data_IF_976645124543
#
_entry.id   IF_976645124543
#
_cell.length_a   1.000
_cell.length_b   1.000
_cell.length_c   1.000
_cell.angle_alpha   90.00
_cell.angle_beta   90.00
_cell.angle_gamma   90.00
#
_symmetry.space_group_name_H-M   'P 1'
#
loop_
_entity.id
_entity.type
_entity.pdbx_description
1 polymer ?
#
# COMPACT_ATOMS: atom_id res chain seq x y z
N UNK A 1 -13.66 -1.70 20.22
CA UNK A 1 -13.19 -0.56 19.46
C UNK A 1 -12.12 -1.91 18.43
N UNK A 2 -13.28 -1.93 16.83
CA UNK A 2 -12.32 -2.61 16.57
C UNK A 2 -10.79 -2.31 15.98
N UNK A 3 -10.17 -2.99 15.74
CA UNK A 3 -8.92 -2.46 14.99
C UNK A 3 -8.97 -1.70 13.86
N UNK A 4 -8.66 -0.10 14.71
CA UNK A 4 -8.38 0.99 13.61
C UNK A 4 -7.75 0.81 12.38
N UNK A 5 -9.17 0.35 11.49
CA UNK A 5 -8.57 0.33 9.61
C UNK A 5 -7.38 1.24 9.39
N UNK A 6 -7.11 2.33 10.11
CA UNK A 6 -5.67 3.12 10.36
C UNK A 6 -4.23 2.80 10.78
N UNK A 7 -4.25 1.56 11.87
CA UNK A 7 -3.05 1.38 12.33
C UNK A 7 -2.36 0.69 11.35
N UNK A 8 -2.90 -0.48 10.62
CA UNK A 8 -2.09 -1.07 9.46
C UNK A 8 -1.87 -0.08 7.87
N UNK A 9 -2.46 1.21 7.92
CA UNK A 9 -2.32 2.28 6.74
C UNK A 9 -1.18 2.77 7.81
N UNK A 10 -0.93 3.45 8.78
CA UNK A 10 0.78 3.92 9.26
C UNK A 10 1.27 2.77 9.09
N UNK A 11 1.26 1.77 9.11
CA UNK A 11 2.28 0.99 9.46
C UNK A 11 3.09 0.52 7.63
N UNK A 12 2.11 0.37 7.31
CA UNK A 12 2.73 0.19 5.68
C UNK A 12 3.46 0.95 4.64
N UNK A 13 3.07 2.65 5.48
CA UNK A 13 3.20 3.79 4.87
C UNK A 13 4.33 3.89 5.33
N UNK A 14 5.09 3.70 6.35
CA UNK A 14 6.45 3.54 6.73
C UNK A 14 7.50 2.71 5.37
N UNK A 15 6.88 1.50 5.41
CA UNK A 15 7.86 0.67 4.55
C UNK A 15 7.37 1.07 2.98
N UNK A 16 6.13 2.08 2.77
CA UNK A 16 6.53 2.56 1.45
C UNK A 16 7.27 3.70 0.97
N UNK A 17 7.42 4.30 2.31
CA UNK A 17 8.18 5.41 2.18
C UNK A 17 9.66 5.04 2.04
N UNK A 18 10.29 4.20 2.22
CA UNK A 18 11.44 3.49 2.01
C UNK A 18 12.12 3.23 0.57
N UNK A 19 10.94 3.02 0.33
CA UNK A 19 11.33 2.76 -1.45
C UNK A 19 10.65 4.07 -2.40
N UNK A 20 9.92 5.14 -1.88
CA UNK A 20 9.68 6.81 -2.42
C UNK A 20 10.45 7.71 -2.27
N UNK A 21 11.60 7.17 -1.05
CA UNK A 21 12.69 8.04 -0.75
C UNK A 21 13.87 7.48 -1.77
N UNK A 22 14.05 5.74 -1.36
CA UNK A 22 15.15 5.60 -2.83
C UNK A 22 14.61 5.96 -4.08
N UNK A 23 13.37 5.73 -4.66
CA UNK A 23 13.33 6.11 -5.63
C UNK A 23 13.52 8.09 -6.26
N UNK A 24 13.17 8.81 -5.33
CA UNK A 24 12.99 9.88 -5.67
C UNK A 24 15.28 10.12 -5.31
N UNK A 25 15.56 9.79 -4.43
CA UNK A 25 17.05 9.65 -4.10
C UNK A 25 18.19 9.27 -5.93
N UNK A 26 17.43 8.41 -6.72
CA UNK A 26 17.61 7.44 -7.55
C UNK A 26 17.32 8.83 -8.78
N UNK A 27 15.97 9.58 -8.56
CA UNK A 27 15.89 10.30 -9.64
C UNK A 27 16.55 11.71 -9.57
N UNK A 28 16.38 12.33 -8.04
CA UNK A 28 17.97 13.09 -8.27
C UNK A 28 19.18 13.20 -9.08
N UNK A 29 19.55 11.74 -8.48
CA UNK A 29 20.98 11.74 -8.65
C UNK A 29 21.29 11.16 -10.51
N UNK A 30 20.20 10.93 -10.99
CA UNK A 30 19.87 10.80 -12.36
C UNK A 30 19.76 11.97 -13.15
N UNK A 31 19.03 13.33 -13.01
CA UNK A 31 19.10 14.25 -13.09
C UNK A 31 20.00 15.22 -13.26
N UNK A 32 20.94 15.43 -11.74
CA UNK A 32 22.36 15.81 -11.38
C UNK A 32 23.06 15.14 -12.37
N UNK A 33 23.72 14.43 -12.73
CA UNK A 33 24.55 13.51 -13.46
C UNK A 33 24.36 13.96 -14.99
N UNK A 34 22.54 13.92 -15.17
CA UNK A 34 22.60 14.52 -16.84
C UNK A 34 22.85 15.71 -16.97
N UNK A 35 22.27 17.01 -16.12
CA UNK A 35 22.01 18.31 -15.79
C UNK A 35 24.05 18.75 -16.44
N UNK A 36 24.86 18.15 -15.91
CA UNK A 36 26.48 18.26 -15.72
C UNK A 36 26.79 18.59 -17.20
N UNK A 37 27.10 19.63 -17.43
CA UNK A 37 27.31 20.07 -19.01
C UNK A 37 26.94 19.44 -20.09
N UNK A 38 25.31 19.87 -19.78
CA UNK A 38 24.68 19.75 -20.67
C UNK A 38 24.49 20.12 -22.15
N UNK A 39 25.52 21.33 -22.44
CA UNK A 39 25.28 22.23 -23.19
C UNK A 39 26.98 22.23 -24.36
N UNK A 40 27.21 21.33 -23.55
CA UNK A 40 28.72 20.90 -23.73
C UNK A 40 29.27 19.64 -24.90
N UNK A 41 29.60 20.28 -26.27
CA UNK A 41 29.45 19.08 -27.11
C UNK A 41 30.15 18.39 -26.61
N UNK A 42 30.56 17.34 -25.78
CA UNK A 42 31.36 16.28 -25.88
C UNK A 42 30.66 15.67 -24.63
N UNK A 43 29.15 16.27 -24.42
CA UNK A 43 28.61 15.54 -23.07
C UNK A 43 28.25 14.23 -23.15
N UNK A 44 27.73 14.05 -24.24
CA UNK A 44 26.99 12.45 -24.29
C UNK A 44 28.33 11.80 -24.21
N UNK A 45 29.59 11.85 -24.42
CA UNK A 45 30.75 10.69 -24.15
C UNK A 45 31.34 11.23 -22.97
N UNK A 46 31.11 11.89 -22.64
CA UNK A 46 31.44 12.52 -20.74
C UNK A 46 30.78 11.35 -19.71
N UNK A 47 29.29 11.65 -20.30
CA UNK A 47 27.92 11.09 -19.17
C UNK A 47 28.26 9.23 -19.50
N UNK A 48 28.66 8.44 -20.76
CA UNK A 48 29.11 7.76 -21.03
C UNK A 48 30.10 7.11 -20.23
N UNK A 49 31.35 7.72 -19.57
CA UNK A 49 32.33 7.53 -19.10
C UNK A 49 32.39 7.78 -17.82
N UNK A 50 31.17 8.67 -17.06
CA UNK A 50 30.87 8.48 -15.69
C UNK A 50 29.62 7.13 -15.65
N UNK A 51 28.87 6.28 -16.45
CA UNK A 51 28.15 5.64 -16.22
C UNK A 51 28.44 4.68 -14.67
N UNK A 52 29.57 3.80 -14.91
CA UNK A 52 30.03 3.34 -13.68
C UNK A 52 30.21 4.29 -12.48
N UNK A 53 30.38 5.28 -12.77
CA UNK A 53 30.45 6.13 -11.54
C UNK A 53 29.15 6.22 -10.70
N UNK A 54 28.44 6.54 -11.66
CA UNK A 54 27.14 7.04 -11.66
C UNK A 54 26.16 5.74 -10.93
N UNK A 55 26.39 4.96 -11.77
CA UNK A 55 25.51 3.27 -11.08
C UNK A 55 26.16 3.36 -9.31
N UNK A 56 27.69 3.00 -9.50
CA UNK A 56 28.13 2.67 -7.69
C UNK A 56 27.27 3.88 -7.28
N UNK A 57 27.21 5.06 -6.75
CA UNK A 57 26.12 6.14 -6.30
C UNK A 57 24.85 5.71 -6.21
N UNK A 58 24.36 5.38 -7.07
CA UNK A 58 22.95 4.85 -7.33
C UNK A 58 23.01 3.40 -6.00
N UNK A 59 23.75 3.01 -6.75
CA UNK A 59 24.04 0.75 -5.53
C UNK A 59 24.36 1.26 -4.29
N UNK A 60 25.01 2.66 -3.81
CA UNK A 60 24.99 3.21 -2.59
C UNK A 60 23.87 3.48 -1.96
N UNK A 61 23.38 4.16 -2.60
CA UNK A 61 21.53 4.76 -2.00
C UNK A 61 20.75 3.56 -1.88
N UNK A 62 21.13 2.65 -2.52
CA UNK A 62 20.02 1.15 -2.87
C UNK A 62 20.88 0.18 -1.33
N UNK A 63 21.84 0.50 -0.97
CA UNK A 63 22.48 -0.78 -0.06
C UNK A 63 21.70 -1.61 0.84
N UNK A 64 20.49 -0.81 1.39
CA UNK A 64 20.05 -0.89 2.47
C UNK A 64 18.35 -1.53 2.30
N UNK A 65 18.30 -0.73 1.17
CA UNK A 65 16.54 -0.94 0.89
C UNK A 65 15.88 -2.00 1.19
N UNK A 66 16.52 -3.11 0.71
CA UNK A 66 15.80 -4.21 0.79
C UNK A 66 16.27 -5.02 2.31
N UNK A 67 16.66 -4.79 3.00
CA UNK A 67 17.04 -5.06 4.27
C UNK A 67 15.88 -4.23 5.34
N UNK A 68 15.89 -3.16 4.91
CA UNK A 68 15.18 -2.19 6.26
C UNK A 68 13.63 -2.81 5.35
N UNK A 69 13.69 -2.45 4.55
CA UNK A 69 12.43 -2.76 4.17
C UNK A 69 11.91 -4.49 4.49
N UNK A 70 12.64 -5.89 4.46
CA UNK A 70 12.40 -6.61 5.26
C UNK A 70 11.96 -6.63 6.93
N UNK A 71 13.01 -6.41 7.34
CA UNK A 71 13.15 -5.74 8.69
C UNK A 71 11.81 -5.07 8.82
N UNK A 72 11.57 -4.14 8.70
CA UNK A 72 10.23 -3.16 8.81
C UNK A 72 9.08 -4.02 8.35
N UNK A 73 8.81 -4.74 7.27
CA UNK A 73 7.80 -5.75 7.04
C UNK A 73 7.39 -6.08 8.25
N UNK A 74 8.70 -7.37 8.61
CA UNK A 74 8.71 -8.07 10.06
C UNK A 74 8.20 -7.21 11.12
N UNK A 75 8.56 -6.38 11.75
CA UNK A 75 7.98 -5.48 12.49
C UNK A 75 6.73 -5.52 12.56
N UNK A 76 5.75 -5.05 11.22
CA UNK A 76 4.41 -4.41 10.97
C UNK A 76 3.90 -5.70 11.67
N UNK A 77 4.36 -6.78 10.33
CA UNK A 77 3.42 -8.25 10.87
C UNK A 77 3.40 -8.49 12.13
N UNK A 78 4.51 -8.32 12.81
CA UNK A 78 4.16 -9.26 14.22
C UNK A 78 3.44 -8.26 15.28
N UNK A 79 3.46 -6.95 15.25
CA UNK A 79 2.47 -5.63 15.72
C UNK A 79 1.25 -6.03 15.29
N UNK A 80 1.05 -6.32 13.98
CA UNK A 80 -0.26 -6.47 13.54
C UNK A 80 -0.71 -8.18 14.09
N UNK A 81 -0.22 -9.06 14.00
CA UNK A 81 -0.80 -10.23 15.03
C UNK A 81 -1.23 -9.93 16.05
N UNK A 82 -0.03 -9.23 17.27
CA UNK A 82 -0.11 -9.11 18.43
C UNK A 82 -1.98 -7.98 18.57
N UNK A 83 -1.66 -7.14 18.05
CA UNK A 83 -2.80 -6.06 17.97
C UNK A 83 -4.24 -6.70 18.05
N UNK A 84 -3.79 -7.85 16.84
CA UNK A 84 -4.90 -8.61 16.76
C UNK A 84 -5.73 -9.76 17.90
N UNK A 85 -4.88 -10.11 18.34
CA UNK A 85 -4.61 -10.96 19.74
C UNK A 85 -5.32 -9.79 20.90
N UNK A 86 -4.89 -9.05 21.17
CA UNK A 86 -5.17 -7.77 21.84
C UNK A 86 -6.73 -7.62 21.99
N UNK A 87 -7.56 -7.70 20.67
CA UNK A 87 -8.42 -7.21 20.58
C UNK A 87 -9.24 -8.51 20.75
N UNK A 88 -9.21 -9.32 20.28
CA UNK A 88 -9.67 -10.52 20.93
C UNK A 88 -9.82 -10.86 22.35
N UNK A 89 -8.66 -10.70 22.98
CA UNK A 89 -8.81 -10.48 24.58
C UNK A 89 -9.96 -9.27 25.01
N UNK A 90 -9.77 -8.17 24.18
CA UNK A 90 -10.86 -7.31 24.64
C UNK A 90 -12.37 -7.68 24.80
N UNK A 91 -12.50 -8.53 23.16
CA UNK A 91 -13.68 -9.03 22.82
C UNK A 91 -14.37 -9.87 24.29
N UNK A 92 -13.28 -10.11 24.36
CA UNK A 92 -13.88 -11.48 26.04
C UNK A 92 -13.68 -10.80 27.10
N UNK A 93 -12.98 -9.78 27.50
CA UNK A 93 -12.95 -9.07 29.10
C UNK A 93 -13.75 -8.57 29.19
N UNK A 94 -15.30 -8.14 28.45
CA UNK A 94 -16.30 -8.04 28.83
C UNK A 94 -17.33 -9.06 29.26
N UNK A 95 -16.84 -10.32 29.33
CA UNK A 95 -17.34 -11.28 29.67
C UNK A 95 -16.97 -12.04 30.92
N UNK A 96 -15.72 -11.67 31.51
CA UNK A 96 -15.58 -12.46 32.49
C UNK A 96 -14.87 -13.92 32.46
N UNK A 97 -14.52 -14.10 30.88
CA UNK A 97 -13.66 -15.57 30.73
C UNK A 97 -12.49 -15.17 30.70
N UNK A 98 -11.66 -15.51 31.64
CA UNK A 98 -10.43 -16.02 31.76
C UNK A 98 -9.61 -16.68 30.45
N UNK A 99 -8.88 -15.45 29.42
CA UNK A 99 -8.22 -15.65 28.41
C UNK A 99 -6.88 -15.83 28.64
N UNK A 100 -6.32 -17.27 28.41
CA UNK A 100 -4.72 -17.10 28.50
C UNK A 100 -4.33 -17.14 27.34
N UNK A 101 -3.72 -16.06 27.11
CA UNK A 101 -2.88 -16.41 25.86
C UNK A 101 -2.06 -16.52 25.42
N UNK A 102 -2.30 -18.22 24.66
CA UNK A 102 -1.27 -18.94 24.22
C UNK A 102 0.00 -18.10 23.46
N UNK A 103 1.37 -18.43 23.71
CA UNK A 103 2.43 -17.96 23.08
C UNK A 103 1.70 -17.68 21.85
N UNK A 104 2.17 -16.45 21.29
CA UNK A 104 2.31 -16.82 19.72
C UNK A 104 2.77 -17.55 18.98
N UNK A 105 2.05 -18.10 17.87
CA UNK A 105 3.12 -19.14 17.11
C UNK A 105 3.65 -18.37 16.40
N UNK A 106 5.29 -18.59 16.91
CA UNK A 106 5.87 -17.83 15.86
C UNK A 106 6.04 -17.94 14.66
N UNK A 107 5.74 -19.60 14.29
CA UNK A 107 5.94 -19.95 13.12
C UNK A 107 4.71 -19.13 12.35
N UNK A 108 3.45 -19.04 12.94
CA UNK A 108 2.34 -18.18 11.73
C UNK A 108 2.55 -16.84 11.56
N UNK A 109 3.49 -16.04 12.15
CA UNK A 109 3.87 -14.95 12.46
C UNK A 109 5.09 -14.61 11.29
N UNK A 110 5.97 -15.69 11.33
CA UNK A 110 7.20 -15.43 10.34
C UNK A 110 6.85 -16.16 8.72
N UNK A 111 5.73 -16.71 9.09
CA UNK A 111 5.17 -17.39 7.34
C UNK A 111 4.36 -16.04 6.78
N UNK A 112 3.68 -15.69 7.36
CA UNK A 112 3.03 -14.19 6.94
C UNK A 112 4.42 -13.16 6.52
N UNK A 113 4.77 -13.20 7.65
CA UNK A 113 6.38 -12.13 7.33
C UNK A 113 7.29 -12.50 5.75
N UNK A 114 7.53 -13.48 5.88
CA UNK A 114 8.34 -14.21 5.10
C UNK A 114 7.51 -13.90 3.28
N UNK A 115 6.01 -14.12 3.78
CA UNK A 115 5.06 -14.09 2.21
C UNK A 115 4.91 -12.76 2.30
N UNK A 116 5.02 -11.75 2.72
CA UNK A 116 4.79 -10.01 2.92
C UNK A 116 5.97 -9.32 2.24
N UNK A 117 7.15 -10.04 3.07
CA UNK A 117 8.71 -9.66 2.35
C UNK A 117 8.79 -10.24 0.87
N UNK A 118 8.83 -11.31 0.27
CA UNK A 118 8.77 -11.79 -1.09
C UNK A 118 7.81 -10.94 -1.56
N UNK A 119 7.07 -10.64 -1.55
CA UNK A 119 6.32 -9.60 -2.35
C UNK A 119 6.44 -8.20 -2.73
N UNK A 120 7.14 -7.84 -1.48
CA UNK A 120 7.75 -6.21 -1.72
C UNK A 120 9.43 -6.72 -1.96
N UNK A 121 9.14 -7.69 -1.82
CA UNK A 121 10.87 -8.29 -3.05
C UNK A 121 11.85 -7.70 -2.94
N UNK A 122 13.44 -8.17 -3.90
CA UNK A 122 14.33 -7.31 -3.66
C UNK A 122 13.91 -6.58 -4.52
N UNK A 123 14.24 -5.56 -4.24
CA UNK A 123 14.02 -4.36 -5.64
C UNK A 123 15.22 -3.48 -5.97
N UNK A 124 16.43 -2.95 -5.17
CA UNK A 124 17.14 -2.71 -5.16
C UNK A 124 18.34 -3.06 -6.48
N UNK A 125 18.17 -4.52 -6.70
CA UNK A 125 18.60 -4.97 -8.16
C UNK A 125 17.85 -4.14 -9.56
N UNK A 126 16.97 -4.16 -9.14
CA UNK A 126 15.93 -3.72 -10.45
C UNK A 126 15.74 -2.32 -10.75
N UNK A 127 15.64 -1.85 -9.84
CA UNK A 127 16.26 0.25 -9.41
C UNK A 127 17.11 0.12 -10.17
N UNK A 128 17.77 -0.37 -9.65
CA UNK A 128 19.41 0.07 -10.43
C UNK A 128 19.98 -0.35 -11.77
N UNK A 129 19.54 -1.57 -12.37
CA UNK A 129 19.42 -1.84 -13.41
C UNK A 129 17.98 -0.73 -14.42
N UNK A 130 17.17 -0.27 -13.69
CA UNK A 130 16.49 0.33 -14.40
C UNK A 130 17.01 1.75 -14.79
N UNK A 131 17.48 2.22 -13.91
CA UNK A 131 18.07 3.21 -13.55
C UNK A 131 19.48 3.67 -14.54
N UNK A 132 19.97 2.50 -14.35
CA UNK A 132 21.17 2.13 -15.60
C UNK A 132 20.21 2.03 -17.02
N UNK A 133 19.53 1.63 -17.38
CA UNK A 133 18.98 1.73 -18.80
C UNK A 133 18.66 2.78 -18.95
N UNK A 134 17.66 3.72 -18.40
CA UNK A 134 17.41 4.97 -18.56
C UNK A 134 18.33 6.24 -18.69
N UNK A 135 19.67 6.10 -17.76
CA UNK A 135 20.70 6.83 -17.88
C UNK A 135 21.11 6.58 -19.45
N UNK A 136 21.43 5.27 -19.85
CA UNK A 136 21.60 5.11 -21.25
C UNK A 136 21.04 5.57 -22.10
N UNK A 137 19.73 5.18 -22.30
CA UNK A 137 18.86 5.59 -23.23
C UNK A 137 18.39 7.26 -23.55
N UNK A 138 18.60 7.86 -22.38
CA UNK A 138 18.89 9.06 -22.44
C UNK A 138 20.20 9.89 -23.20
N UNK A 139 21.13 9.62 -22.50
CA UNK A 139 22.49 10.03 -23.38
C UNK A 139 22.18 9.61 -24.93
N UNK A 140 22.05 8.55 -25.14
CA UNK A 140 21.46 8.32 -26.70
C UNK A 140 20.50 8.73 -27.29
N UNK A 141 19.30 8.98 -27.00
CA UNK A 141 18.05 9.73 -27.49
C UNK A 141 18.57 10.88 -27.49
N UNK A 142 19.19 11.90 -26.85
CA UNK A 142 19.57 12.87 -26.24
C UNK A 142 20.50 13.43 -27.59
N UNK A 143 21.35 12.71 -28.01
CA UNK A 143 22.79 12.49 -28.98
C UNK A 143 22.11 12.39 -30.62
N UNK A 144 20.39 11.55 -30.71
CA UNK A 144 20.35 11.65 -31.64
C UNK A 144 19.01 13.05 -32.03
N UNK A 145 18.70 13.02 -31.12
CA UNK A 145 17.71 14.32 -31.60
C UNK A 145 18.27 15.59 -31.74
N UNK A 146 19.68 16.00 -31.43
CA UNK A 146 20.88 17.17 -31.73
C UNK A 146 21.16 16.92 -33.37
N UNK A 147 21.58 15.54 -33.28
CA UNK A 147 22.31 15.44 -35.05
C UNK A 147 21.12 15.93 -36.01
N UNK A 148 19.69 15.30 -35.32
CA UNK A 148 19.11 15.83 -36.94
C UNK A 148 18.16 17.71 -36.61
N UNK A 149 19.19 18.12 -35.57
CA UNK A 149 18.85 19.47 -35.33
C UNK A 149 16.89 19.72 -34.53
N UNK A 150 16.41 18.65 -34.12
CA UNK A 150 15.01 18.81 -33.93
C UNK A 150 14.82 19.61 -32.24
N UNK A 151 15.95 19.30 -31.64
CA UNK A 151 16.45 19.48 -29.89
C UNK A 151 16.95 20.13 -29.55
N UNK A 152 17.39 20.56 -28.43
CA UNK A 152 18.56 20.87 -27.66
C UNK A 152 18.53 19.54 -26.74
N UNK A 153 20.05 19.36 -26.38
CA UNK A 153 20.51 17.93 -25.30
C UNK A 153 19.28 18.48 -24.27
N UNK A 154 19.26 19.74 -23.74
CA UNK A 154 18.52 19.85 -22.38
C UNK A 154 17.21 19.52 -22.80
N UNK A 155 16.48 19.88 -23.55
CA UNK A 155 15.56 19.62 -23.98
C UNK A 155 14.79 17.86 -23.95
N UNK A 156 15.78 17.55 -25.34
CA UNK A 156 16.37 16.07 -24.85
C UNK A 156 16.24 14.92 -23.55
N UNK A 157 17.50 15.49 -22.65
CA UNK A 157 17.16 14.96 -21.55
C UNK A 157 16.27 14.95 -20.76
N UNK A 158 15.50 16.57 -20.58
CA UNK A 158 14.05 16.29 -19.76
C UNK A 158 13.23 15.72 -20.55
N UNK A 159 12.66 15.59 -21.52
CA UNK A 159 11.94 14.25 -22.39
C UNK A 159 12.20 13.50 -21.50
N UNK A 160 13.14 13.05 -21.91
CA UNK A 160 13.24 11.33 -21.33
C UNK A 160 12.86 10.92 -19.72
N UNK A 161 13.78 12.10 -19.06
CA UNK A 161 13.09 12.46 -17.52
C UNK A 161 11.94 12.48 -16.90
N UNK A 162 11.12 13.34 -17.95
CA UNK A 162 9.85 13.60 -18.17
C UNK A 162 8.96 11.86 -18.32
N UNK A 163 9.40 11.23 -18.96
CA UNK A 163 9.15 10.51 -19.45
C UNK A 163 9.22 8.81 -18.53
N UNK A 164 10.60 9.08 -17.92
CA UNK A 164 10.60 7.56 -16.85
C UNK A 164 9.90 8.22 -15.30
N UNK A 165 9.63 9.54 -14.87
CA UNK A 165 9.21 10.01 -14.24
C UNK A 165 7.65 9.92 -14.34
N UNK A 166 6.84 9.60 -15.24
CA UNK A 166 5.72 9.17 -16.09
C UNK A 166 5.66 7.24 -15.72
N UNK A 167 6.67 7.11 -16.33
CA UNK A 167 7.15 5.56 -15.89
C UNK A 167 7.20 4.88 -14.59
N UNK A 168 7.60 6.15 -13.75
CA UNK A 168 8.52 5.68 -12.16
C UNK A 168 9.88 4.77 -13.04
N UNK A 169 10.71 4.88 -12.13
CA UNK A 169 11.78 3.96 -11.80
C UNK A 169 11.82 2.80 -11.45
N UNK A 170 10.59 2.68 -10.86
CA UNK A 170 10.39 1.42 -10.28
C UNK A 170 9.05 0.73 -10.78
N UNK A 171 8.72 1.44 -11.74
CA UNK A 171 7.34 0.83 -12.08
C UNK A 171 7.47 -1.07 -12.97
N UNK A 172 6.26 -1.65 -12.41
CA UNK A 172 6.75 -2.63 -12.98
C UNK A 172 4.64 -3.71 -13.23
N UNK A 173 4.78 -4.59 -14.36
CA UNK A 173 3.66 -5.20 -14.44
C UNK A 173 3.76 -6.63 -12.94
N UNK A 174 2.67 -6.34 -11.99
CA UNK A 174 1.84 -7.26 -11.49
C UNK A 174 1.67 -9.00 -12.30
N UNK A 175 1.58 -10.12 -11.33
CA UNK A 175 1.45 -11.47 -12.55
C UNK A 175 -0.06 -10.74 -13.04
N UNK A 176 -1.31 -10.38 -12.85
CA UNK A 176 -1.94 -9.98 -13.48
C UNK A 176 -1.76 -8.72 -14.84
N UNK A 177 -0.72 -8.72 -14.78
CA UNK A 177 -0.48 -7.85 -15.85
C UNK A 177 -0.54 -5.92 -15.52
N UNK A 178 -1.26 -5.57 -14.77
CA UNK A 178 -1.42 -4.52 -14.13
C UNK A 178 -0.20 -3.31 -13.88
N UNK A 179 -0.07 -2.13 -13.93
CA UNK A 179 1.06 -1.64 -14.19
C UNK A 179 0.94 -1.17 -12.28
N UNK A 180 2.18 -1.03 -11.91
CA UNK A 180 2.35 -0.28 -10.96
C UNK A 180 3.69 0.21 -10.59
N UNK A 181 3.36 1.67 -9.38
CA UNK A 181 4.17 2.18 -9.26
C UNK A 181 4.60 1.73 -7.59
N UNK A 182 6.02 1.55 -7.74
CA UNK A 182 6.25 0.49 -6.59
C UNK A 182 5.90 1.14 -5.19
N UNK A 183 6.33 2.46 -5.26
CA UNK A 183 5.67 2.85 -3.51
C UNK A 183 4.20 2.16 -3.57
N UNK A 184 3.41 2.56 -4.35
CA UNK A 184 1.73 2.00 -4.23
C UNK A 184 1.52 0.59 -3.97
N UNK A 185 2.44 -0.03 -4.83
CA UNK A 185 2.54 -1.65 -4.61
C UNK A 185 2.71 -1.88 -3.37
N UNK A 186 4.11 -1.37 -2.56
CA UNK A 186 4.51 -2.06 -1.11
C UNK A 186 3.50 -1.53 -0.40
N UNK A 187 2.58 -0.34 -0.22
CA UNK A 187 1.73 0.04 0.57
C UNK A 187 0.77 -0.67 0.49
N UNK A 188 0.71 -1.32 -0.49
CA UNK A 188 -0.82 -2.42 -1.03
C UNK A 188 -0.61 -3.63 -0.51
N UNK A 189 0.84 -3.84 -0.37
CA UNK A 189 1.52 -5.46 0.07
C UNK A 189 0.89 -5.81 0.79
N UNK A 190 1.96 -4.75 2.05
CA UNK A 190 1.95 -4.75 3.34
C UNK A 190 0.90 -4.27 4.09
N UNK A 191 0.31 -3.43 3.35
CA UNK A 191 -1.40 -3.55 4.34
C UNK A 191 -2.11 -4.76 4.30
N UNK A 192 -2.11 -5.26 3.00
CA UNK A 192 -2.87 -6.54 3.12
C UNK A 192 -1.96 -7.50 4.54
N UNK A 193 -0.87 -7.75 4.23
CA UNK A 193 0.36 -8.49 5.23
C UNK A 193 -0.26 -8.40 6.07
N UNK A 194 -0.35 -7.10 7.10
CA UNK A 194 -0.50 -6.79 8.02
C UNK A 194 -2.22 -6.76 8.72
N UNK A 195 -2.80 -6.18 7.37
CA UNK A 195 -4.82 -6.90 7.74
C UNK A 195 -4.72 -8.34 7.61
N UNK A 196 -4.08 -9.49 6.69
CA UNK A 196 -4.10 -10.68 7.14
C UNK A 196 -3.73 -11.05 8.92
N UNK A 197 -2.35 -10.66 9.25
CA UNK A 197 -1.59 -10.51 10.63
C UNK A 197 -2.55 -11.00 11.34
N UNK A 198 -3.11 -9.50 11.56
CA UNK A 198 -4.19 -8.83 12.57
C UNK A 198 -5.69 -9.95 12.93
N UNK A 199 -6.18 -10.69 11.36
CA UNK A 199 -7.13 -11.07 11.40
C UNK A 199 -7.01 -12.56 12.13
N UNK A 200 -5.89 -12.97 11.30
CA UNK A 200 -5.39 -14.54 12.34
C UNK A 200 -5.12 -14.13 13.53
N UNK A 201 -4.09 -13.27 13.94
CA UNK A 201 -4.04 -13.01 15.39
C UNK A 201 -5.48 -13.02 16.69
N UNK A 202 -6.02 -12.85 15.81
CA UNK A 202 -7.73 -12.08 16.59
C UNK A 202 -8.16 -13.44 16.40
N UNK A 203 -8.75 -14.60 14.99
CA UNK A 203 -9.23 -15.91 15.07
C UNK A 203 -8.36 -16.63 15.97
N UNK A 204 -7.14 -16.65 16.14
CA UNK A 204 -6.76 -17.83 16.64
C UNK A 204 -6.61 -17.93 18.12
N UNK A 205 -6.86 -16.71 18.59
CA UNK A 205 -7.04 -16.48 19.90
C UNK A 205 -8.42 -16.59 20.31
N UNK A 206 -9.71 -16.31 19.22
CA UNK A 206 -10.80 -16.62 19.58
C UNK A 206 -10.98 -17.79 20.14
N UNK A 207 -10.44 -18.81 18.80
CA UNK A 207 -10.62 -20.19 18.44
C UNK A 207 -9.74 -20.89 19.85
N UNK A 208 -9.02 -19.97 20.56
CA UNK A 208 -8.21 -20.88 21.56
C UNK A 208 -9.10 -20.61 22.61
N UNK A 209 -9.79 -19.91 22.61
CA UNK A 209 -10.68 -19.20 24.08
C UNK A 209 -12.03 -20.13 23.91
N UNK A 210 -12.55 -20.98 22.53
CA UNK A 210 -13.38 -21.72 22.26
C UNK A 210 -14.71 -20.90 21.68
N UNK A 211 -14.24 -19.44 20.98
CA UNK A 211 -14.94 -18.63 20.63
C UNK A 211 -14.95 -19.23 18.85
N UNK A 212 -15.89 -19.86 18.30
CA UNK A 212 -15.94 -20.04 17.02
C UNK A 212 -16.41 -19.29 15.76
N UNK A 213 -17.57 -18.14 16.15
CA UNK A 213 -18.30 -17.22 15.71
C UNK A 213 -17.45 -16.14 15.94
N UNK A 214 -17.63 -15.34 14.78
CA UNK A 214 -17.50 -13.75 14.21
C UNK A 214 -18.26 -12.93 13.28
N UNK A 215 -18.63 -11.95 13.92
CA UNK A 215 -19.28 -11.16 12.61
C UNK A 215 -18.24 -10.00 12.39
N UNK A 216 -18.65 -9.76 10.88
CA UNK A 216 -18.03 -8.82 9.66
C UNK A 216 -18.24 -7.55 10.29
N UNK A 217 -17.18 -6.89 10.04
CA UNK A 217 -17.59 -5.05 10.71
C UNK A 217 -18.59 -4.52 9.17
N UNK A 218 -18.80 -3.39 9.42
CA UNK A 218 -19.28 -2.42 8.27
C UNK A 218 -18.21 -1.41 8.18
N UNK A 219 -17.81 -1.77 7.42
CA UNK A 219 -16.53 -0.90 6.84
C UNK A 219 -16.95 0.29 5.99
N UNK A 220 -16.22 1.53 5.73
CA UNK A 220 -17.22 2.49 4.86
C UNK A 220 -16.26 2.22 3.65
N UNK A 221 -16.97 2.84 2.49
CA UNK A 221 -16.92 2.70 1.20
C UNK A 221 -16.27 1.15 0.79
N UNK A 222 -17.28 0.35 1.14
CA UNK A 222 -17.24 -1.20 1.03
C UNK A 222 -17.04 -1.18 -0.63
N UNK A 223 -16.39 -2.04 -0.90
CA UNK A 223 -16.16 -2.63 -2.71
C UNK A 223 -16.88 -3.76 -2.76
N UNK A 224 -17.72 -4.05 -4.21
CA UNK A 224 -18.66 -5.27 -4.42
C UNK A 224 -18.03 -6.61 -4.09
N UNK A 225 -16.62 -6.81 -3.97
CA UNK A 225 -16.14 -7.84 -3.00
C UNK A 225 -16.69 -8.45 -2.08
N UNK A 226 -16.53 -7.71 -0.60
CA UNK A 226 -16.89 -7.07 0.26
C UNK A 226 -17.79 -7.38 0.97
N UNK A 227 -18.97 -6.10 -0.06
CA UNK A 227 -20.10 -5.80 0.46
C UNK A 227 -21.24 -7.41 0.71
N UNK A 228 -20.88 -8.83 -0.32
CA UNK A 228 -22.20 -9.70 -0.27
C UNK A 228 -21.34 -10.74 1.67
N UNK A 229 -20.59 -9.76 2.48
CA UNK A 229 -20.36 -10.49 3.47
C UNK A 229 -20.13 -9.61 4.88
N UNK A 230 -20.60 -8.14 4.30
CA UNK A 230 -21.41 -7.21 5.71
C UNK A 230 -21.88 -7.42 6.39
N UNK A 231 -21.88 -7.74 8.10
CA UNK A 231 -22.90 -7.73 9.03
C UNK A 231 -23.35 -9.39 9.21
N UNK A 232 -22.41 -10.46 7.58
CA UNK A 232 -23.16 -11.26 8.19
C UNK A 232 -22.00 -12.22 9.45
N UNK A 233 -22.45 -13.11 10.31
CA UNK A 233 -22.43 -14.23 11.25
C UNK A 233 -21.22 -15.01 10.33
N UNK A 234 -19.87 -15.31 10.44
CA UNK A 234 -19.25 -16.57 10.09
C UNK A 234 -18.92 -17.50 10.86
N UNK A 235 -18.27 -18.81 10.63
CA UNK A 235 -17.50 -19.62 11.24
C UNK A 235 -16.12 -19.43 11.01
N UNK A 236 -15.04 -19.55 11.96
CA UNK A 236 -13.81 -19.54 11.83
C UNK A 236 -13.38 -21.21 11.43
N UNK A 237 -13.45 -21.85 12.14
CA UNK A 237 -13.22 -23.68 11.88
C UNK A 237 -14.24 -24.04 10.60
N UNK A 238 -15.12 -23.51 10.73
CA UNK A 238 -16.28 -23.74 9.67
C UNK A 238 -17.08 -25.30 10.66
N UNK A 239 -17.22 -25.55 12.13
CA UNK A 239 -17.65 -26.13 12.43
C UNK A 239 -19.08 -26.24 12.74
N UNK A 240 -20.08 -24.56 12.09
CA UNK A 240 -21.04 -24.50 11.89
C UNK A 240 -21.83 -23.54 10.87
N UNK A 241 -22.60 -24.08 10.11
CA UNK A 241 -23.28 -23.56 8.91
C UNK A 241 -24.63 -23.25 8.87
N UNK A 242 -25.29 -22.51 8.48
CA UNK A 242 -27.04 -22.46 8.19
C UNK A 242 -27.39 -21.93 9.73
N UNK A 243 -28.73 -21.86 10.05
CA UNK A 243 -29.09 -22.00 10.71
C UNK A 243 -29.19 -22.68 11.88
N UNK A 244 -28.35 -22.12 12.93
CA UNK A 244 -28.07 -23.11 14.27
C UNK A 244 -28.65 -22.63 15.15
N UNK A 245 -29.14 -23.34 16.52
CA UNK A 245 -29.55 -22.94 17.49
C UNK A 245 -28.09 -22.98 18.27
N UNK A 246 -27.76 -22.08 18.74
CA UNK A 246 -26.16 -21.91 19.57
C UNK A 246 -26.48 -21.39 21.16
N UNK A 247 -25.76 -21.69 22.30
CA UNK A 247 -26.65 -21.44 23.38
C UNK A 247 -26.13 -19.72 23.27
N UNK A 248 -26.92 -19.02 24.82
CA UNK A 248 -26.81 -17.54 24.87
C UNK A 248 -25.58 -17.94 25.39
N UNK A 249 -25.04 -16.25 25.29
CA UNK A 249 -24.19 -16.07 26.56
C UNK A 249 -24.33 -14.94 27.54
N UNK A 250 -25.42 -14.48 26.92
CA UNK A 250 -26.18 -13.83 28.06
C UNK A 250 -27.62 -14.23 29.16
N UNK A 251 -27.67 -15.58 28.70
CA UNK A 251 -29.23 -15.99 29.90
C UNK A 251 -29.09 -17.33 29.06
N UNK A 252 -30.71 -18.12 30.17
CA UNK A 252 -30.73 -19.53 29.93
C UNK A 252 -31.33 -19.70 28.13
N UNK A 253 -31.20 -20.55 27.83
CA UNK A 253 -31.64 -21.19 26.56
C UNK A 253 -30.83 -21.07 25.55
N UNK A 254 -31.35 -21.53 24.15
CA UNK A 254 -30.65 -21.05 22.54
C UNK A 254 -31.31 -19.89 22.02
N UNK A 255 -30.51 -19.49 21.23
CA UNK A 255 -30.47 -18.02 19.87
C UNK A 255 -30.46 -19.00 18.68
N UNK A 256 -31.34 -18.95 17.85
CA UNK A 256 -31.01 -19.20 16.38
C UNK A 256 -29.88 -18.04 15.76
N UNK A 257 -29.02 -18.81 15.51
CA UNK A 257 -28.31 -17.86 14.81
C UNK A 257 -28.04 -18.39 13.46
N UNK A 258 -27.91 -17.18 12.19
CA UNK A 258 -27.48 -17.80 10.68
C UNK A 258 -26.18 -17.28 10.23
N UNK A 259 -25.37 -18.49 9.90
CA UNK A 259 -24.43 -18.62 10.10
C UNK A 259 -23.91 -18.34 8.47
N UNK A 260 -23.44 -17.57 7.64
CA UNK A 260 -23.18 -17.58 6.17
C UNK A 260 -22.62 -18.08 5.42
N UNK A 261 -21.52 -18.71 6.60
CA UNK A 261 -20.28 -19.83 5.84
C UNK A 261 -19.18 -19.44 6.60
N UNK A 262 -18.16 -19.58 5.95
CA UNK A 262 -16.80 -19.98 6.67
C UNK A 262 -16.18 -18.98 6.92
N UNK A 263 -14.72 -18.32 7.15
CA UNK A 263 -14.00 -17.37 6.91
C UNK A 263 -13.29 -17.59 5.86
N UNK A 264 -12.88 -18.83 5.38
CA UNK A 264 -12.07 -19.13 4.03
C UNK A 264 -13.22 -19.25 3.03
N UNK A 265 -14.22 -20.14 3.27
CA UNK A 265 -15.29 -19.31 1.95
C UNK A 265 -15.38 -18.19 1.75
N UNK A 266 -15.36 -17.34 3.10
CA UNK A 266 -15.63 -15.91 2.55
C UNK A 266 -14.35 -15.55 1.86
N UNK A 267 -13.09 -16.00 2.04
CA UNK A 267 -11.89 -14.98 1.56
C UNK A 267 -11.63 -16.34 0.05
N UNK A 268 -12.12 -17.21 -0.40
CA UNK A 268 -12.03 -18.19 -1.54
C UNK A 268 -13.23 -17.08 -2.26
N UNK A 269 -14.03 -16.71 -1.71
CA UNK A 269 -14.92 -15.86 -2.43
C UNK A 269 -15.04 -14.42 -2.82
N UNK A 270 -13.43 -13.97 -2.22
CA UNK A 270 -12.53 -12.52 -2.62
C UNK A 270 -13.20 -11.60 -1.19
N UNK A 271 -13.56 -11.79 0.12
CA UNK A 271 -13.03 -11.38 1.46
C UNK A 271 -12.21 -11.24 1.78
N UNK A 272 -11.96 -9.94 2.13
CA UNK A 272 -10.14 -9.77 2.96
C UNK A 272 -9.11 -9.52 1.03
N UNK A 273 -9.97 -9.36 0.61
CA UNK A 273 -8.39 -9.30 -0.92
C UNK A 273 -8.06 -7.82 -0.61
N UNK A 274 -6.84 -8.05 -1.30
CA UNK A 274 -5.63 -6.64 -1.44
C UNK A 274 -6.51 -5.02 -1.41
N UNK A 275 -6.18 -4.57 -0.23
CA UNK A 275 -6.83 -3.07 0.16
C UNK A 275 -8.36 -3.31 0.81
N UNK A 276 -8.49 -4.64 1.17
CA UNK A 276 -9.70 -4.47 2.12
C UNK A 276 -9.34 -3.92 3.68
N UNK A 277 -10.56 -3.32 4.18
CA UNK A 277 -10.78 -2.93 5.09
C UNK A 277 -11.58 -3.28 6.39
N UNK A 278 -12.07 -4.56 5.97
CA UNK A 278 -12.92 -5.73 7.03
C UNK A 278 -12.39 -6.00 7.94
N UNK A 279 -12.89 -5.73 9.28
CA UNK A 279 -12.28 -6.53 10.75
C UNK A 279 -13.05 -7.33 11.03
N UNK A 280 -12.75 -8.85 11.90
CA UNK A 280 -13.62 -9.32 12.78
C UNK A 280 -13.55 -9.18 14.04
N UNK A 281 -14.64 -9.95 14.42
CA UNK A 281 -14.78 -9.53 15.56
C UNK A 281 -15.68 -10.55 16.16
N UNK A 282 -15.52 -10.83 17.60
CA UNK A 282 -16.11 -12.00 18.32
C UNK A 282 -17.80 -11.60 18.13
N UNK A 283 -18.43 -12.98 17.56
CA UNK A 283 -20.18 -12.88 17.56
C UNK A 283 -20.48 -13.74 18.50
N UNK A 284 -20.94 -13.03 19.70
CA UNK A 284 -21.39 -14.07 21.02
C UNK A 284 -22.96 -14.08 20.91
N UNK A 285 -23.64 -14.95 20.65
CA UNK A 285 -24.83 -15.20 20.62
C UNK A 285 -25.79 -14.92 21.75
N UNK A 286 -26.50 -13.99 21.71
CA UNK A 286 -27.47 -13.22 22.60
C UNK A 286 -27.02 -11.89 23.46
N UNK A 287 -25.61 -11.71 23.12
CA UNK A 287 -24.74 -10.60 23.75
C UNK A 287 -24.68 -9.71 22.48
N UNK A 288 -23.96 -10.25 21.00
CA UNK A 288 -23.57 -9.10 20.09
C UNK A 288 -24.64 -9.00 19.13
N UNK A 289 -24.70 -7.35 19.08
CA UNK A 289 -25.49 -6.76 18.25
C UNK A 289 -24.88 -6.38 16.89
N UNK A 290 -25.18 -7.30 15.66
CA UNK A 290 -25.02 -6.78 14.35
C UNK A 290 -25.69 -5.65 14.12
N UNK A 291 -24.83 -4.31 13.89
CA UNK A 291 -25.14 -3.41 13.58
C UNK A 291 -25.63 -3.88 11.73
N UNK A 292 -26.87 -3.12 11.39
CA UNK A 292 -27.02 -2.96 10.10
C UNK A 292 -26.26 -2.29 9.11
N UNK A 293 -25.66 -2.97 7.93
CA UNK A 293 -24.88 -2.64 6.97
C UNK A 293 -25.28 -1.62 6.03
N UNK A 294 -25.01 -0.71 6.11
CA UNK A 294 -25.38 0.70 5.26
C UNK A 294 -24.53 0.75 4.35
N UNK A 295 -24.97 -0.03 2.88
CA UNK A 295 -24.51 0.00 1.92
C UNK A 295 -24.29 1.50 1.21
N UNK A 296 -23.21 2.37 0.88
CA UNK A 296 -23.27 3.49 0.04
C UNK A 296 -22.16 3.49 -1.13
N UNK A 297 -22.81 2.90 -2.77
CA UNK A 297 -21.91 2.63 -3.81
C UNK A 297 -20.93 3.94 -4.01
N UNK A 298 -21.51 5.43 -3.69
CA UNK A 298 -20.97 5.90 -4.90
C UNK A 298 -19.55 6.41 -3.33
N UNK A 299 -19.46 6.30 -2.47
CA UNK A 299 -18.01 6.47 -1.40
C UNK A 299 -16.75 5.47 -2.31
N UNK A 300 -17.34 4.84 -2.75
CA UNK A 300 -15.81 3.54 -3.55
C UNK A 300 -15.46 4.52 -4.51
N UNK A 301 -16.48 4.77 -5.65
CA UNK A 301 -15.59 5.63 -7.19
C UNK A 301 -15.10 6.86 -6.02
N UNK A 302 -15.89 7.48 -5.72
CA UNK A 302 -15.01 8.80 -5.17
C UNK A 302 -13.87 8.84 -4.87
N UNK A 303 -13.62 7.73 -3.83
CA UNK A 303 -12.59 7.20 -3.38
C UNK A 303 -11.74 6.97 -4.17
N UNK A 304 -11.61 6.24 -5.76
CA UNK A 304 -11.41 6.36 -6.16
C UNK A 304 -10.50 7.01 -6.90
N UNK A 305 -11.52 8.00 -7.35
CA UNK A 305 -11.34 9.70 -7.72
C UNK A 305 -10.17 9.99 -7.57
N UNK A 306 -10.34 9.98 -5.90
CA UNK A 306 -9.44 10.73 -5.28
C UNK A 306 -7.94 10.12 -4.82
N UNK A 307 -7.82 9.00 -4.85
CA UNK A 307 -6.84 7.75 -5.45
C UNK A 307 -5.68 8.58 -6.73
N UNK A 308 -7.12 8.73 -7.85
CA UNK A 308 -6.38 9.35 -9.39
C UNK A 308 -5.71 10.43 -9.34
N UNK A 309 -6.42 11.38 -8.29
CA UNK A 309 -6.04 12.84 -8.37
C UNK A 309 -4.81 13.01 -7.40
N UNK A 310 -4.93 11.91 -6.61
CA UNK A 310 -3.27 11.85 -5.22
C UNK A 310 -2.28 11.34 -6.48
N UNK A 311 -2.33 10.55 -7.08
CA UNK A 311 -1.22 9.79 -8.10
C UNK A 311 -1.24 11.01 -9.42
N UNK A 312 -1.83 11.60 -9.21
CA UNK A 312 -1.40 13.05 -10.62
C UNK A 312 -0.57 14.10 -10.09
N UNK A 313 -0.81 14.48 -8.73
CA UNK A 313 -0.22 15.09 -7.99
C UNK A 313 1.22 14.54 -7.44
N UNK A 314 1.53 13.68 -7.44
CA UNK A 314 2.67 13.02 -6.94
C UNK A 314 3.58 12.95 -7.91
N UNK A 315 3.05 12.82 -9.11
CA UNK A 315 3.64 12.48 -10.40
C UNK A 315 4.31 13.85 -10.63
N UNK A 316 3.99 14.45 -11.24
CA UNK A 316 4.31 16.27 -11.44
C UNK A 316 4.86 16.58 -10.14
N UNK A 317 4.71 16.38 -8.77
CA UNK A 317 5.77 16.36 -7.70
C UNK A 317 7.38 15.84 -8.24
N UNK A 318 7.39 14.59 -8.58
CA UNK A 318 8.83 13.51 -8.88
C UNK A 318 8.96 14.45 -10.36
N UNK A 319 8.43 15.03 -11.09
CA UNK A 319 8.90 15.53 -12.55
C UNK A 319 9.29 17.21 -11.86
N UNK A 320 9.24 17.95 -10.87
CA UNK A 320 9.58 18.86 -10.92
C UNK A 320 10.95 18.33 -9.62
N UNK A 321 10.95 17.38 -9.03
CA UNK A 321 11.96 17.10 -8.48
C UNK A 321 13.59 16.74 -9.37
N UNK A 322 12.82 15.99 -10.84
CA UNK A 322 14.02 15.65 -11.25
C UNK A 322 14.24 16.86 -13.16
N UNK A 323 13.61 17.81 -12.65
CA UNK A 323 13.84 19.22 -13.75
C UNK A 323 15.24 19.25 -13.52
N UNK A 324 15.88 19.41 -15.27
CA UNK A 324 17.18 20.06 -15.48
C UNK A 324 17.78 21.46 -14.91
N UNK A 325 16.37 22.48 -15.50
CA UNK A 325 16.07 23.86 -15.45
C UNK A 325 14.93 24.08 -14.11
N UNK A 326 14.95 26.02 -14.25
CA UNK A 326 13.95 26.27 -13.31
C UNK A 326 12.84 26.49 -13.88
N UNK A 327 12.83 26.46 -15.86
CA UNK A 327 11.65 27.06 -16.69
C UNK A 327 10.64 25.21 -16.47
N UNK A 328 11.80 24.14 -16.75
CA UNK A 328 11.32 22.46 -16.00
C UNK A 328 10.15 22.85 -15.13
N UNK A 329 10.94 22.99 -13.84
CA UNK A 329 10.52 23.02 -12.40
C UNK A 329 8.90 23.94 -12.83
N UNK A 330 9.41 25.06 -13.20
CA UNK A 330 8.14 25.87 -13.10
C UNK A 330 6.88 25.49 -13.37
N UNK A 331 6.81 24.99 -15.36
CA UNK A 331 5.80 24.26 -15.74
C UNK A 331 5.39 22.82 -14.50
N UNK A 332 6.36 22.12 -14.40
CA UNK A 332 5.65 21.47 -13.36
C UNK A 332 5.03 21.56 -11.85
N UNK A 333 5.50 22.77 -11.05
CA UNK A 333 4.73 23.42 -10.32
C UNK A 333 3.57 23.79 -10.54
N UNK A 334 3.19 24.46 -11.88
CA UNK A 334 1.83 24.64 -12.15
C UNK A 334 0.99 23.52 -12.48
N UNK A 335 1.48 22.30 -12.89
CA UNK A 335 0.69 21.51 -12.93
C UNK A 335 0.35 20.60 -11.70
N UNK A 336 1.24 20.90 -10.56
CA UNK A 336 1.05 20.59 -9.60
C UNK A 336 -0.09 21.12 -8.44
N UNK A 337 0.10 22.76 -8.93
CA UNK A 337 -0.68 23.43 -8.65
C UNK A 337 -2.63 22.81 -8.77
N UNK A 338 -2.58 23.33 -10.13
CA UNK A 338 -3.61 22.76 -10.71
C UNK A 338 -4.48 21.63 -10.40
N UNK A 339 -3.64 20.19 -10.10
CA UNK A 339 -4.08 18.88 -9.69
C UNK A 339 -4.61 19.50 -8.45
N UNK A 340 -3.64 20.06 -7.54
CA UNK A 340 -4.29 20.12 -6.38
C UNK A 340 -5.58 20.84 -6.27
N UNK A 341 -6.13 21.95 -7.50
CA UNK A 341 -7.30 22.14 -7.54
C UNK A 341 -8.57 21.33 -7.66
N UNK A 342 -8.21 20.45 -8.68
CA UNK A 342 -8.81 19.64 -8.55
C UNK A 342 -9.39 18.66 -7.60
N UNK A 343 -8.19 18.28 -6.80
CA UNK A 343 -8.84 17.69 -5.21
C UNK A 343 -9.35 18.40 -4.69
N UNK A 344 -9.05 20.01 -4.48
CA UNK A 344 -10.11 21.05 -3.35
C UNK A 344 -11.49 20.69 -4.04
N UNK A 345 -11.79 20.76 -5.44
CA UNK A 345 -13.34 20.65 -6.21
C UNK A 345 -13.74 19.36 -5.61
N UNK A 346 -13.27 18.31 -5.61
CA UNK A 346 -13.57 16.85 -5.26
C UNK A 346 -13.68 17.03 -4.16
N UNK A 347 -12.72 17.25 -3.14
CA UNK A 347 -13.21 17.23 -1.44
C UNK A 347 -14.82 18.22 -0.95
N UNK A 348 -14.53 19.11 -2.01
CA UNK A 348 -15.69 20.21 -1.59
C UNK A 348 -17.17 19.42 -2.04
N UNK A 349 -16.94 18.77 -3.02
CA UNK A 349 -18.25 18.12 -3.67
C UNK A 349 -18.59 16.47 -3.13
N UNK A 350 -17.46 15.92 -2.45
CA UNK A 350 -17.76 14.67 -1.88
C UNK A 350 -17.12 15.22 0.07
N UNK A 351 -18.04 15.84 0.73
CA UNK A 351 -17.23 15.97 1.98
C UNK A 351 -17.03 14.81 2.79
N UNK A 352 -17.55 13.43 2.62
CA UNK A 352 -17.15 12.58 3.70
C UNK A 352 -16.14 11.96 3.73
N UNK A 353 -14.82 12.12 3.12
CA UNK A 353 -13.83 12.37 1.86
C UNK A 353 -12.68 13.54 2.79
N UNK A 354 -11.43 13.22 3.30
CA UNK A 354 -10.46 13.69 3.79
C UNK A 354 -9.38 13.49 2.66
N UNK A 355 -8.48 14.82 2.71
CA UNK A 355 -7.11 14.40 2.24
C UNK A 355 -6.58 13.78 2.44
N UNK A 356 -5.43 12.88 1.65
CA UNK A 356 -4.55 12.23 2.26
C UNK A 356 -2.97 12.76 1.65
N UNK A 357 -2.82 13.93 2.19
CA UNK A 357 -1.62 15.26 2.30
C UNK A 357 0.06 14.15 2.25
N UNK A 358 -0.12 12.84 2.92
CA UNK A 358 1.08 12.08 2.64
C UNK A 358 1.56 11.29 1.45
N UNK A 359 0.26 10.85 0.90
CA UNK A 359 0.35 10.28 -0.62
C UNK A 359 0.47 11.35 -1.61
N UNK A 360 0.48 12.43 -1.40
CA UNK A 360 1.11 13.53 -2.81
C UNK A 360 2.53 13.96 -2.69
N UNK A 361 2.89 13.61 -1.73
CA UNK A 361 3.98 14.47 -0.96
C UNK A 361 5.11 13.22 -1.72
N UNK A 362 6.37 13.81 -2.26
CA UNK A 362 7.68 13.10 -2.87
C UNK A 362 8.82 13.07 -1.37
N UNK A 363 9.06 14.43 -0.77
CA UNK A 363 9.55 14.65 0.11
C UNK A 363 9.35 14.78 0.83
N UNK A 364 9.46 13.66 2.26
CA UNK A 364 8.96 13.58 3.31
C UNK A 364 9.27 14.28 4.90
N UNK A 365 11.25 14.45 4.18
CA UNK A 365 12.05 14.74 5.42
C UNK A 365 11.91 16.24 5.59
N UNK A 366 11.15 17.11 5.72
CA UNK A 366 10.32 18.54 6.48
C UNK A 366 9.18 18.33 7.26
#
# INVERSE_FOLDING_TARGET
>A
MPIDPGFGERLARRVAELFAEAELAVLRRLASALARGVDEPTWATSRLTELEWVRAQIARDLASLDEQAAAAVGQVIGQAYTAGRALAVRDLDGLGLEVVMPPATLRAVEAIAAETADRVGPWAPRILRAAQDVYQRTVADASATVLLGTQTRREAAQQVLDRLTERGVGTFRDRSGRRWALESYVEMAVRTGAGKAAVDGHTTQLVAAGVDLVVVSDAPRECPLCRPWEGKVLSITGGVTGAVDVPSTTGDGTVSVRVAGTVDEARAAGFQHPNCRHTLSAYLPGATRVPAARSEQAGYEDQQRQRAIERGIRKWRLREAAALDDEAAARARAKVREWQGTMREHLAEHPALKRQTAREQVDRAR
#
